data_IF_999351336310
#
_entry.id   IF_999351336310
#
_cell.length_a   1.000
_cell.length_b   1.000
_cell.length_c   1.000
_cell.angle_alpha   90.00
_cell.angle_beta   90.00
_cell.angle_gamma   90.00
#
_symmetry.space_group_name_H-M   'P 1'
#
loop_
_entity.id
_entity.type
_entity.pdbx_description
1 polymer ?
#
# COMPACT_ATOMS: atom_id res chain seq x y z
N UNK A 1 14.72 -41.78 -5.75
CA UNK A 1 15.79 -41.84 -6.75
C UNK A 1 16.16 -39.80 -6.10
N UNK A 2 17.74 -39.98 -6.36
CA UNK A 2 18.20 -38.28 -5.70
C UNK A 2 18.38 -38.89 -3.96
N UNK A 3 17.14 -38.98 -3.18
CA UNK A 3 17.48 -39.21 -2.20
C UNK A 3 16.56 -40.78 -1.78
N UNK A 4 16.84 -41.94 -2.57
CA UNK A 4 16.81 -43.49 -1.89
C UNK A 4 15.42 -43.70 -1.99
N UNK A 5 14.71 -42.54 -2.15
CA UNK A 5 12.56 -42.60 -2.12
C UNK A 5 12.45 -43.98 -3.09
N UNK A 6 13.13 -43.67 -4.09
CA UNK A 6 12.55 -44.71 -5.39
C UNK A 6 13.36 -45.17 -6.51
N UNK A 7 13.48 -46.54 -6.99
CA UNK A 7 14.71 -47.22 -7.77
C UNK A 7 14.58 -46.48 -8.97
N UNK A 8 13.82 -45.91 -9.65
CA UNK A 8 13.82 -44.84 -10.54
C UNK A 8 13.76 -43.07 -10.76
N UNK A 9 13.79 -42.50 -11.68
CA UNK A 9 13.45 -41.12 -11.85
C UNK A 9 11.90 -40.83 -12.29
N UNK A 10 11.07 -40.33 -11.07
CA UNK A 10 9.80 -39.62 -11.71
C UNK A 10 9.81 -38.58 -11.65
N UNK A 11 10.62 -38.41 -12.87
CA UNK A 11 10.67 -36.99 -13.68
C UNK A 11 10.49 -36.82 -15.18
N UNK A 12 10.18 -35.70 -15.64
CA UNK A 12 10.27 -35.89 -17.11
C UNK A 12 11.47 -35.83 -17.68
N UNK A 13 11.74 -36.63 -18.42
CA UNK A 13 13.25 -36.83 -19.35
C UNK A 13 13.96 -35.94 -19.37
N UNK A 14 14.98 -35.75 -19.58
CA UNK A 14 15.79 -34.65 -20.18
C UNK A 14 15.37 -34.01 -21.61
N UNK A 15 14.99 -34.93 -22.54
CA UNK A 15 14.81 -34.41 -24.27
C UNK A 15 13.11 -35.18 -24.24
N UNK A 16 12.24 -34.96 -23.69
CA UNK A 16 10.96 -34.30 -23.56
C UNK A 16 10.40 -33.60 -22.88
N UNK A 17 9.93 -32.81 -23.07
CA UNK A 17 8.80 -31.38 -22.49
C UNK A 17 8.13 -31.70 -22.36
N UNK A 18 7.42 -31.64 -20.90
CA UNK A 18 6.24 -31.87 -19.93
C UNK A 18 5.12 -31.17 -21.03
N UNK A 19 4.07 -31.59 -20.86
CA UNK A 19 2.75 -30.75 -21.73
C UNK A 19 2.45 -29.57 -20.64
N UNK A 20 1.85 -28.36 -20.92
CA UNK A 20 1.37 -27.43 -20.09
C UNK A 20 0.08 -28.06 -19.65
N UNK A 21 0.28 -27.44 -17.91
CA UNK A 21 -0.85 -27.95 -17.04
C UNK A 21 -1.49 -27.00 -16.82
N UNK A 22 -3.02 -27.28 -16.46
CA UNK A 22 -4.07 -26.60 -16.10
C UNK A 22 -4.11 -26.92 -14.56
N UNK A 23 -4.55 -25.69 -13.62
CA UNK A 23 -4.76 -25.84 -11.75
C UNK A 23 -5.72 -27.17 -12.04
N UNK A 24 -5.24 -28.24 -10.75
CA UNK A 24 -6.47 -28.94 -10.81
C UNK A 24 -5.12 -30.59 -10.87
N UNK A 25 -4.79 -30.62 -12.48
CA UNK A 25 -4.26 -31.67 -12.97
C UNK A 25 -2.64 -32.16 -12.39
N UNK A 26 -1.72 -31.37 -11.12
CA UNK A 26 -0.81 -32.19 -10.55
C UNK A 26 -0.91 -33.62 -10.38
N UNK A 27 -0.22 -34.39 -9.38
CA UNK A 27 -0.37 -35.66 -9.20
C UNK A 27 -1.17 -35.70 -8.05
N UNK A 28 -0.33 -35.05 -6.87
CA UNK A 28 -1.30 -35.24 -5.88
C UNK A 28 -2.88 -34.20 -5.60
N UNK A 29 -2.95 -33.22 -6.74
CA UNK A 29 -4.54 -32.45 -6.52
C UNK A 29 -5.55 -34.06 -7.50
N UNK A 30 -4.84 -34.62 -8.35
CA UNK A 30 -5.84 -35.92 -8.80
C UNK A 30 -5.86 -37.31 -7.40
N UNK A 31 -5.34 -37.01 -7.05
CA UNK A 31 -5.37 -37.83 -5.41
C UNK A 31 -5.66 -37.32 -4.40
N UNK A 32 -6.07 -36.02 -4.08
CA UNK A 32 -6.77 -35.34 -3.23
C UNK A 32 -8.00 -34.95 -3.57
N UNK A 33 -8.60 -35.34 -4.88
CA UNK A 33 -10.01 -34.96 -5.65
C UNK A 33 -10.44 -36.61 -5.73
N UNK A 34 -9.51 -37.32 -5.90
CA UNK A 34 -10.06 -38.89 -5.67
C UNK A 34 -10.33 -39.22 -4.56
N UNK A 35 -10.26 -39.04 -3.75
CA UNK A 35 -10.11 -38.79 -1.98
C UNK A 35 -11.66 -37.75 -2.11
N UNK A 36 -12.06 -36.89 -2.19
CA UNK A 36 -13.14 -35.76 -1.75
C UNK A 36 -14.42 -36.54 -2.47
N UNK A 37 -13.97 -37.11 -3.78
CA UNK A 37 -14.69 -37.68 -4.67
C UNK A 37 -15.39 -39.55 -3.63
N UNK A 38 -14.51 -39.90 -3.29
CA UNK A 38 -14.69 -41.06 -2.01
C UNK A 38 -15.07 -40.74 -0.73
N UNK A 39 -15.41 -39.55 -0.22
CA UNK A 39 -15.48 -38.99 0.66
C UNK A 39 -14.61 -39.13 1.71
N UNK A 40 -13.54 -39.23 1.60
CA UNK A 40 -11.95 -39.75 2.69
C UNK A 40 -11.87 -38.49 3.43
N UNK A 41 -11.61 -37.22 2.57
CA UNK A 41 -11.40 -36.36 3.09
C UNK A 41 -12.06 -35.20 2.77
N UNK A 42 -12.31 -33.81 3.24
CA UNK A 42 -12.73 -32.55 3.02
C UNK A 42 -11.44 -31.72 2.67
N UNK A 43 -12.00 -31.02 1.91
CA UNK A 43 -10.78 -29.98 1.93
C UNK A 43 -10.87 -28.43 0.84
N UNK A 44 -10.53 -27.26 1.34
CA UNK A 44 -10.84 -25.85 0.51
C UNK A 44 -9.75 -25.66 -0.74
N UNK A 45 -9.25 -26.74 -0.89
CA UNK A 45 -7.52 -26.40 -1.87
C UNK A 45 -8.38 -25.67 -2.81
N UNK A 46 -9.35 -26.31 -4.00
CA UNK A 46 -9.68 -26.42 -5.31
C UNK A 46 -10.50 -25.18 -5.12
N UNK A 47 -11.59 -24.69 -3.96
CA UNK A 47 -12.13 -23.61 -4.05
C UNK A 47 -11.08 -22.37 -3.75
N UNK A 48 -10.54 -22.59 -3.00
CA UNK A 48 -9.11 -21.12 -2.80
C UNK A 48 -8.21 -21.12 -4.00
N UNK A 49 -7.78 -21.83 -4.20
CA UNK A 49 -7.31 -21.70 -5.63
C UNK A 49 -7.67 -21.88 -6.83
N UNK A 50 -9.21 -21.88 -7.13
CA UNK A 50 -9.87 -21.79 -8.44
C UNK A 50 -9.50 -22.59 -9.30
N UNK A 51 -9.32 -23.75 -8.70
CA UNK A 51 -8.49 -24.97 -9.48
C UNK A 51 -9.70 -26.27 -9.42
N UNK A 52 -9.84 -26.72 -10.72
CA UNK A 52 -10.70 -27.73 -11.14
C UNK A 52 -10.41 -29.27 -10.73
N UNK A 53 -11.28 -29.77 -9.89
CA UNK A 53 -10.94 -30.76 -9.47
C UNK A 53 -11.26 -32.32 -10.05
N UNK A 54 -9.87 -33.02 -10.19
CA UNK A 54 -10.15 -34.02 -11.53
C UNK A 54 -9.86 -35.80 -10.47
N UNK A 55 -10.51 -36.54 -11.33
CA UNK A 55 -10.50 -38.27 -10.65
C UNK A 55 -9.61 -38.57 -11.89
N UNK A 56 -9.88 -38.15 -13.10
CA UNK A 56 -9.15 -39.06 -14.08
C UNK A 56 -8.14 -37.90 -14.74
N UNK A 57 -6.92 -38.79 -15.23
CA UNK A 57 -6.19 -38.35 -16.14
C UNK A 57 -6.35 -37.38 -17.52
N UNK A 58 -5.31 -36.11 -17.64
CA UNK A 58 -6.20 -35.52 -18.63
C UNK A 58 -5.58 -36.01 -20.21
N UNK A 59 -6.88 -36.66 -21.03
CA UNK A 59 -6.69 -36.85 -22.55
C UNK A 59 -5.67 -36.22 -23.28
N UNK A 60 -5.88 -35.04 -23.10
CA UNK A 60 -4.65 -34.34 -24.21
C UNK A 60 -3.31 -34.27 -23.39
N UNK A 61 -2.77 -35.14 -22.77
CA UNK A 61 -1.39 -35.13 -22.56
C UNK A 61 -0.73 -36.76 -22.96
N UNK A 62 0.62 -35.99 -23.00
CA UNK A 62 1.12 -37.18 -24.00
C UNK A 62 1.52 -38.98 -23.43
N UNK A 63 0.87 -39.72 -23.80
CA UNK A 63 1.37 -41.25 -23.11
C UNK A 63 1.97 -41.15 -22.31
N UNK A 64 3.59 -41.03 -22.15
CA UNK A 64 4.59 -41.39 -21.47
C UNK A 64 4.34 -40.18 -20.19
N UNK A 65 4.02 -38.91 -20.26
CA UNK A 65 3.30 -38.23 -19.34
C UNK A 65 2.32 -39.01 -18.51
N UNK A 66 1.42 -39.58 -19.21
CA UNK A 66 0.23 -39.64 -18.42
C UNK A 66 0.52 -41.06 -17.46
N UNK A 67 1.26 -41.92 -18.05
CA UNK A 67 2.01 -43.33 -17.78
C UNK A 67 3.19 -42.48 -16.61
N UNK A 68 4.07 -41.57 -16.95
CA UNK A 68 4.89 -41.05 -15.56
C UNK A 68 3.72 -40.29 -14.28
N UNK A 69 2.87 -39.37 -14.52
CA UNK A 69 1.70 -39.05 -13.69
C UNK A 69 1.21 -40.18 -12.84
N UNK A 70 0.90 -41.32 -13.30
CA UNK A 70 0.03 -42.49 -13.06
C UNK A 70 1.10 -43.15 -11.87
N UNK A 71 2.31 -43.56 -11.99
CA UNK A 71 3.17 -43.99 -11.53
C UNK A 71 3.70 -43.04 -10.23
N UNK A 72 3.67 -41.77 -10.45
CA UNK A 72 3.59 -40.83 -9.44
C UNK A 72 2.79 -41.08 -8.48
N UNK A 73 1.56 -40.88 -9.15
CA UNK A 73 0.06 -41.62 -7.58
C UNK A 73 0.24 -42.47 -7.22
N UNK A 74 0.31 -43.89 -8.00
CA UNK A 74 0.37 -44.86 -7.32
C UNK A 74 1.82 -44.88 -6.33
N UNK A 75 2.91 -44.09 -5.85
CA UNK A 75 3.66 -43.54 -5.00
C UNK A 75 3.31 -42.95 -3.88
N UNK A 76 2.41 -42.02 -4.41
CA UNK A 76 1.82 -41.35 -3.31
C UNK A 76 0.95 -42.11 -2.29
N UNK A 77 0.23 -43.08 -3.42
CA UNK A 77 -1.00 -44.10 -2.39
C UNK A 77 -0.19 -45.11 -1.58
N UNK A 78 0.87 -45.50 -2.28
CA UNK A 78 1.36 -46.99 -1.48
C UNK A 78 2.74 -46.31 -0.24
N UNK A 79 3.44 -45.62 -0.52
CA UNK A 79 4.23 -45.32 0.09
C UNK A 79 4.07 -43.93 1.50
N UNK A 80 3.95 -44.53 2.68
CA UNK A 80 3.31 -43.55 3.49
C UNK A 80 4.08 -42.10 3.44
N UNK A 81 5.66 -42.17 3.22
CA UNK A 81 6.20 -40.73 3.30
C UNK A 81 6.30 -39.94 2.43
N UNK A 82 6.13 -40.65 0.99
CA UNK A 82 5.43 -39.58 0.08
C UNK A 82 4.07 -39.13 0.49
N UNK A 83 3.35 -39.34 0.27
CA UNK A 83 2.24 -38.78 0.76
C UNK A 83 1.90 -38.25 1.59
N UNK A 84 2.97 -38.11 2.46
CA UNK A 84 2.71 -37.32 3.41
C UNK A 84 3.18 -35.75 2.89
N UNK A 85 4.88 -36.27 1.98
CA UNK A 85 5.09 -34.95 1.26
C UNK A 85 4.13 -34.15 0.08
N UNK A 86 3.37 -35.07 -0.27
CA UNK A 86 2.56 -34.88 -1.20
C UNK A 86 0.87 -34.19 -0.95
N UNK A 87 1.29 -34.00 0.50
CA UNK A 87 -0.28 -33.16 0.87
C UNK A 87 -0.40 -31.56 0.30
N UNK A 88 -1.48 -31.06 0.67
CA UNK A 88 -1.65 -29.97 -0.14
C UNK A 88 -0.79 -29.11 0.75
N UNK A 89 -0.72 -29.02 2.04
CA UNK A 89 -0.05 -27.99 3.05
C UNK A 89 1.76 -27.89 2.86
N UNK A 90 2.41 -29.16 2.22
CA UNK A 90 3.74 -29.08 1.57
C UNK A 90 3.79 -28.88 0.12
N UNK A 91 2.62 -28.34 -0.38
CA UNK A 91 2.83 -27.66 -1.85
C UNK A 91 2.72 -26.33 -2.08
N UNK A 92 3.35 -25.85 -2.91
CA UNK A 92 3.52 -24.60 -3.31
C UNK A 92 2.49 -24.47 -3.81
N UNK A 93 1.63 -22.88 -3.61
CA UNK A 93 0.81 -22.61 -3.90
C UNK A 93 0.43 -22.25 -5.23
N UNK A 94 0.07 -22.45 -6.26
CA UNK A 94 0.02 -22.08 -7.39
C UNK A 94 -1.20 -20.81 -7.47
N UNK A 95 -1.09 -19.81 -6.30
CA UNK A 95 -1.89 -18.70 -6.34
C UNK A 95 -1.40 -17.51 -6.67
N UNK A 96 -1.90 -16.74 -8.13
CA UNK A 96 -1.56 -15.46 -7.85
C UNK A 96 -3.00 -14.83 -7.94
N UNK A 97 -2.81 -13.07 -7.14
CA UNK A 97 -3.45 -12.44 -7.47
C UNK A 97 -4.06 -12.44 -8.66
N UNK A 98 -5.74 -12.49 -8.79
CA UNK A 98 -6.60 -12.08 -9.91
C UNK A 98 -5.63 -11.00 -10.99
N UNK A 99 -5.52 -11.44 -12.23
CA UNK A 99 -5.46 -10.02 -13.15
C UNK A 99 -5.95 -8.68 -12.90
N UNK A 100 -7.43 -8.86 -12.66
CA UNK A 100 -8.05 -7.77 -12.69
C UNK A 100 -7.96 -7.15 -11.59
N UNK A 101 -7.40 -7.61 -10.41
CA UNK A 101 -6.85 -6.76 -9.29
C UNK A 101 -5.64 -5.92 -9.33
N UNK A 102 -4.30 -6.69 -10.15
CA UNK A 102 -3.45 -6.54 -10.45
C UNK A 102 -3.50 -5.30 -11.30
N UNK A 103 -4.46 -5.03 -12.29
CA UNK A 103 -4.56 -4.25 -12.98
C UNK A 103 -5.41 -2.67 -12.12
N UNK A 104 -6.12 -3.40 -11.72
CA UNK A 104 -6.51 -1.85 -10.73
C UNK A 104 -5.68 -1.52 -9.73
N UNK A 105 -4.73 -2.06 -9.18
CA UNK A 105 -3.72 -1.73 -8.25
C UNK A 105 -2.64 -0.54 -8.86
N UNK A 106 -2.44 -1.57 -10.13
CA UNK A 106 -1.50 -1.20 -11.20
C UNK A 106 -2.00 0.38 -11.62
N UNK A 107 -2.84 0.46 -12.04
CA UNK A 107 -3.70 1.94 -12.54
C UNK A 107 -4.12 2.73 -11.11
N UNK A 108 -4.27 2.28 -10.24
CA UNK A 108 -4.64 3.17 -8.91
C UNK A 108 -3.01 4.24 -8.97
N UNK A 109 -1.76 2.80 -8.43
CA UNK A 109 -0.52 3.54 -8.26
C UNK A 109 -0.19 4.70 -9.13
N UNK A 110 -0.10 3.71 -11.04
CA UNK A 110 0.34 4.83 -11.33
C UNK A 110 -0.51 6.36 -11.57
N UNK A 111 -1.68 6.37 -11.20
CA UNK A 111 -2.49 7.41 -10.91
C UNK A 111 -2.01 8.74 -10.10
N UNK A 112 -1.74 7.81 -8.92
CA UNK A 112 -1.07 8.16 -7.68
C UNK A 112 0.34 8.70 -7.81
N UNK A 113 1.19 8.36 -8.44
CA UNK A 113 2.58 8.43 -8.84
C UNK A 113 2.29 9.65 -10.02
N UNK A 114 1.56 9.68 -10.71
CA UNK A 114 1.05 11.42 -11.46
C UNK A 114 0.78 12.15 -10.66
N UNK A 115 0.02 12.31 -9.31
CA UNK A 115 -0.32 13.43 -8.29
C UNK A 115 1.05 13.67 -7.86
N UNK A 116 1.79 12.92 -7.67
CA UNK A 116 3.41 13.38 -6.90
C UNK A 116 4.17 13.86 -7.67
N UNK A 117 4.06 13.95 -8.97
CA UNK A 117 4.64 15.09 -10.13
C UNK A 117 5.12 16.20 -9.47
N UNK A 118 6.16 16.74 -9.23
CA UNK A 118 6.71 18.18 -8.90
C UNK A 118 6.38 19.04 -9.06
N UNK A 119 6.18 19.20 -10.79
CA UNK A 119 5.23 19.94 -11.32
C UNK A 119 4.06 20.78 -11.28
N UNK A 120 3.56 20.13 -10.08
CA UNK A 120 2.51 19.81 -9.31
C UNK A 120 2.07 20.99 -8.62
N UNK A 121 2.74 20.79 -7.70
CA UNK A 121 2.96 21.51 -6.52
C UNK A 121 4.12 22.46 -6.40
N UNK A 122 4.81 22.94 -7.27
CA UNK A 122 5.87 24.10 -7.30
C UNK A 122 5.20 25.53 -8.25
N UNK A 123 5.40 26.73 -7.85
CA UNK A 123 5.03 27.53 -8.83
C UNK A 123 6.39 28.14 -8.52
N UNK A 124 7.29 28.26 -9.64
CA UNK A 124 9.04 28.52 -9.46
C UNK A 124 9.43 27.57 -8.79
N UNK A 125 10.17 28.33 -7.85
CA UNK A 125 10.95 27.70 -6.72
C UNK A 125 9.95 27.64 -5.69
N UNK A 126 8.96 27.96 -5.24
CA UNK A 126 8.22 28.16 -4.35
C UNK A 126 6.86 26.89 -4.29
N UNK A 127 7.08 25.98 -3.29
CA UNK A 127 6.61 25.48 -2.99
C UNK A 127 5.08 25.54 -2.01
N UNK A 128 4.36 25.22 -2.28
CA UNK A 128 3.10 25.70 -2.26
C UNK A 128 1.71 24.28 -1.93
N UNK A 129 1.09 24.64 -1.28
CA UNK A 129 -0.04 23.49 -0.73
C UNK A 129 -0.91 23.47 -1.72
N UNK A 130 -1.98 22.63 -2.47
CA UNK A 130 -2.93 22.56 -3.26
C UNK A 130 -4.23 21.92 -2.34
N UNK A 131 -5.17 22.57 -2.66
CA UNK A 131 -6.66 21.87 -2.58
C UNK A 131 -6.77 20.33 -3.29
N UNK A 132 -7.75 19.17 -3.07
CA UNK A 132 -8.13 18.36 -4.17
C UNK A 132 -8.67 19.03 -5.42
N UNK A 133 -9.15 19.64 -5.63
CA UNK A 133 -10.00 20.42 -6.78
C UNK A 133 -8.87 20.94 -7.65
N UNK A 134 -8.22 21.79 -6.73
CA UNK A 134 -6.29 22.33 -7.48
C UNK A 134 -5.70 21.12 -7.70
N UNK A 135 -5.55 20.33 -7.56
CA UNK A 135 -5.13 18.97 -7.67
C UNK A 135 -5.59 18.25 -9.11
N UNK A 136 -6.47 18.37 -9.21
CA UNK A 136 -7.37 17.65 -9.83
C UNK A 136 -7.57 18.47 -11.49
N UNK A 137 -7.84 19.72 -11.06
CA UNK A 137 -7.50 20.09 -12.39
C UNK A 137 -5.89 20.55 -13.14
N UNK A 138 -4.86 20.92 -12.07
CA UNK A 138 -3.65 20.81 -12.46
C UNK A 138 -3.22 19.12 -13.34
N UNK A 139 -3.61 18.06 -12.39
CA UNK A 139 -3.79 16.82 -13.01
C UNK A 139 -4.26 16.50 -15.04
N UNK A 140 -5.61 16.70 -14.33
CA UNK A 140 -6.11 16.52 -15.60
C UNK A 140 -5.59 17.80 -16.91
N UNK A 141 -5.48 18.74 -16.32
CA UNK A 141 -4.41 19.78 -17.12
C UNK A 141 -3.17 19.67 -17.32
N UNK A 142 -2.68 19.09 -17.15
CA UNK A 142 -1.29 18.63 -17.28
C UNK A 142 -0.61 18.63 -19.23
N UNK A 143 0.14 19.57 -19.14
CA UNK A 143 0.63 19.37 -20.62
C UNK A 143 1.20 18.18 -21.02
N UNK A 144 2.06 17.43 -20.21
CA UNK A 144 2.73 16.29 -21.01
C UNK A 144 2.06 15.03 -20.62
N UNK A 145 1.30 14.75 -19.90
CA UNK A 145 0.24 13.76 -19.27
C UNK A 145 -1.19 13.64 -18.78
N UNK A 146 -1.89 14.81 -19.34
CA UNK A 146 -2.78 15.23 -18.34
C UNK A 146 -4.04 14.22 -19.19
N UNK A 147 -3.99 14.20 -20.49
CA UNK A 147 -4.78 13.58 -21.56
C UNK A 147 -4.71 12.11 -21.16
N UNK A 148 -4.09 11.22 -21.04
CA UNK A 148 -3.32 10.19 -20.45
C UNK A 148 -3.96 9.47 -19.15
N UNK A 149 -3.62 10.62 -18.05
CA UNK A 149 -4.23 10.01 -16.83
C UNK A 149 -5.99 10.49 -16.79
N UNK A 150 -6.34 11.31 -17.46
CA UNK A 150 -8.04 11.04 -17.94
C UNK A 150 -8.50 9.62 -17.96
N UNK A 151 -7.72 9.31 -18.73
CA UNK A 151 -7.63 7.90 -19.76
C UNK A 151 -7.95 6.79 -18.51
N UNK A 152 -6.25 6.99 -17.99
CA UNK A 152 -6.02 5.77 -17.15
C UNK A 152 -7.23 5.92 -15.59
N UNK A 153 -7.39 7.52 -15.81
CA UNK A 153 -9.38 7.43 -14.61
C UNK A 153 -10.03 6.76 -15.34
N UNK A 154 -10.10 7.12 -16.44
CA UNK A 154 -11.85 6.22 -17.03
C UNK A 154 -11.57 4.46 -16.92
N UNK A 155 -10.54 4.02 -17.14
CA UNK A 155 -10.03 2.64 -17.02
C UNK A 155 -10.41 2.62 -15.77
N UNK A 156 -9.69 3.29 -14.33
CA UNK A 156 -9.60 3.08 -12.87
C UNK A 156 -10.86 2.64 -12.39
N UNK A 157 -11.78 3.95 -12.56
CA UNK A 157 -13.45 3.82 -12.38
C UNK A 157 -14.26 3.26 -13.24
N UNK A 158 -14.06 2.33 -14.48
CA UNK A 158 -14.61 1.79 -15.18
C UNK A 158 -16.24 2.66 -15.63
N UNK A 159 -15.53 3.92 -15.45
CA UNK A 159 -16.72 4.57 -16.60
C UNK A 159 -15.80 5.36 -17.09
N UNK A 160 -17.01 5.82 -18.72
CA UNK A 160 -16.23 6.89 -19.57
C UNK A 160 -16.80 8.35 -19.38
N UNK A 161 -17.87 8.61 -18.65
CA UNK A 161 -18.00 9.76 -17.82
C UNK A 161 -17.70 9.78 -16.10
N UNK A 162 -16.29 10.65 -16.09
CA UNK A 162 -15.80 10.59 -15.11
C UNK A 162 -15.03 12.50 -14.67
N UNK A 163 -15.48 12.52 -13.84
CA UNK A 163 -14.80 14.00 -13.17
C UNK A 163 -13.65 13.88 -12.08
N UNK A 164 -12.43 14.21 -12.48
CA UNK A 164 -11.23 14.06 -11.76
C UNK A 164 -11.19 14.93 -10.72
N UNK A 165 -12.38 15.82 -9.76
CA UNK A 165 -11.79 15.60 -8.47
C UNK A 165 -12.85 14.95 -8.20
N UNK A 166 -13.65 13.93 -8.20
CA UNK A 166 -14.09 12.68 -7.71
C UNK A 166 -13.28 11.74 -7.72
N UNK A 167 -12.28 11.62 -8.69
CA UNK A 167 -11.30 10.39 -9.13
C UNK A 167 -10.05 11.00 -7.83
N UNK A 168 -9.18 11.93 -7.52
CA UNK A 168 -8.41 12.55 -7.31
C UNK A 168 -8.98 12.18 -5.20
N UNK A 169 -10.08 12.82 -5.04
CA UNK A 169 -10.71 12.59 -4.18
C UNK A 169 -10.73 11.21 -3.45
N UNK A 170 -11.49 10.30 -4.20
CA UNK A 170 -11.02 8.62 -3.83
C UNK A 170 -9.77 8.14 -3.77
N UNK A 171 -8.50 8.94 -4.99
CA UNK A 171 -7.18 8.18 -4.91
C UNK A 171 -6.73 8.66 -3.44
N UNK A 172 -6.55 9.66 -2.94
CA UNK A 172 -6.60 10.58 -1.85
C UNK A 172 -6.82 9.79 -0.11
N UNK A 173 -7.95 9.99 -0.12
CA UNK A 173 -9.04 9.42 1.02
C UNK A 173 -8.14 8.83 1.75
N UNK A 174 -6.92 7.93 1.47
CA UNK A 174 -6.08 6.16 2.12
C UNK A 174 -4.74 6.83 2.45
N UNK A 175 -4.44 7.58 1.30
CA UNK A 175 -3.15 8.18 1.02
C UNK A 175 -2.60 9.60 1.76
N UNK A 176 -3.62 10.13 2.32
CA UNK A 176 -2.99 10.75 3.31
C UNK A 176 -2.61 10.84 4.61
N UNK A 177 -2.12 11.63 5.28
CA UNK A 177 -2.11 11.91 6.72
C UNK A 177 -1.99 12.99 7.49
N UNK A 178 -2.45 13.85 8.14
CA UNK A 178 -2.64 15.38 8.81
C UNK A 178 -0.94 15.54 9.45
N UNK A 179 -0.59 17.25 9.02
CA UNK A 179 0.39 17.25 9.45
C UNK A 179 0.30 17.53 10.94
N UNK A 180 -1.26 18.10 11.60
CA UNK A 180 -1.26 18.19 12.48
C UNK A 180 -1.49 17.09 13.25
N UNK A 181 -0.67 16.53 14.80
CA UNK A 181 -1.31 15.48 15.68
C UNK A 181 -2.26 15.33 16.51
N UNK A 182 -3.08 16.24 16.57
CA UNK A 182 -4.56 16.11 17.32
C UNK A 182 -4.87 15.45 16.07
N UNK A 183 -5.09 15.91 14.56
CA UNK A 183 -5.74 15.35 13.81
C UNK A 183 -5.58 13.99 13.32
N UNK A 184 -4.22 13.32 14.12
CA UNK A 184 -3.59 11.98 13.67
C UNK A 184 -4.01 11.19 14.62
N UNK A 185 -3.39 11.51 15.74
CA UNK A 185 -3.57 10.62 17.37
C UNK A 185 -5.24 10.85 18.10
N UNK A 186 -5.71 9.44 18.76
CA UNK A 186 -6.06 9.40 19.54
C UNK A 186 -5.35 9.97 21.10
N UNK A 187 -6.24 9.97 21.91
CA UNK A 187 -5.44 10.44 23.54
C UNK A 187 -4.45 9.70 23.54
N UNK A 188 -4.12 8.49 23.84
CA UNK A 188 -3.33 7.72 23.58
C UNK A 188 -1.89 7.17 23.39
N UNK A 189 -2.42 7.88 21.72
CA UNK A 189 -1.01 8.16 20.47
C UNK A 189 -0.49 9.71 20.73
N UNK A 190 -1.32 10.51 21.07
CA UNK A 190 -0.88 12.09 21.81
C UNK A 190 0.25 11.49 23.36
N UNK A 191 0.12 10.45 24.08
CA UNK A 191 0.50 10.16 25.27
C UNK A 191 2.09 9.99 24.47
N UNK A 192 2.08 8.81 23.89
CA UNK A 192 2.95 8.22 23.31
C UNK A 192 4.01 9.30 22.27
N UNK A 193 3.30 10.71 21.89
CA UNK A 193 4.13 11.48 20.62
C UNK A 193 4.54 12.27 21.68
N UNK A 194 3.99 12.41 22.71
CA UNK A 194 4.95 12.72 23.66
C UNK A 194 6.47 12.73 24.47
N UNK A 195 6.15 10.75 24.54
CA UNK A 195 7.73 10.29 25.15
C UNK A 195 8.72 10.48 24.02
N UNK A 196 7.91 10.15 22.40
CA UNK A 196 8.96 10.07 21.42
C UNK A 196 9.52 11.44 21.75
N UNK A 197 8.74 12.62 21.63
CA UNK A 197 9.50 14.28 21.41
C UNK A 197 10.40 14.09 23.05
N UNK A 198 10.34 13.57 23.78
CA UNK A 198 11.04 13.73 24.98
C UNK A 198 12.60 12.62 24.62
N UNK A 199 12.04 11.51 24.21
CA UNK A 199 13.30 10.75 23.13
C UNK A 199 14.44 11.81 22.18
N UNK A 200 13.50 12.45 21.58
CA UNK A 200 14.56 13.07 20.24
C UNK A 200 15.29 14.37 21.37
N UNK A 201 14.65 15.19 22.17
CA UNK A 201 15.40 15.89 23.01
C UNK A 201 16.56 15.50 23.49
N UNK A 202 16.43 14.44 24.43
CA UNK A 202 17.37 13.54 25.04
C UNK A 202 18.55 13.09 23.89
N UNK A 203 18.35 12.60 22.84
CA UNK A 203 18.96 12.48 21.61
C UNK A 203 20.09 13.53 20.71
N UNK A 204 19.03 14.92 20.98
CA UNK A 204 19.31 15.93 20.27
C UNK A 204 20.43 16.65 21.54
N UNK A 205 20.08 16.51 22.69
CA UNK A 205 21.54 17.00 23.40
C UNK A 205 23.11 15.84 23.99
N UNK A 206 22.42 14.78 23.67
CA UNK A 206 23.67 13.65 23.73
C UNK A 206 24.34 14.10 22.27
N UNK A 207 23.62 14.30 20.75
CA UNK A 207 24.39 14.92 20.08
C UNK A 207 25.10 16.30 20.23
N UNK A 208 24.74 16.81 20.77
CA UNK A 208 25.22 17.93 21.03
C UNK A 208 26.85 18.19 22.48
N UNK A 209 26.79 16.79 22.84
CA UNK A 209 28.01 16.52 23.77
C UNK A 209 27.15 16.64 25.17
N UNK A 210 25.77 16.70 25.90
CA UNK A 210 25.68 16.77 27.20
C UNK A 210 25.47 15.20 27.20
N UNK A 211 25.72 15.14 28.81
CA UNK A 211 25.74 13.91 29.84
C UNK A 211 23.66 13.69 29.79
N UNK A 212 23.28 13.12 29.37
CA UNK A 212 21.97 12.41 29.03
C UNK A 212 21.85 11.11 29.80
N UNK A 213 22.72 10.42 30.68
CA UNK A 213 22.89 9.47 30.91
C UNK A 213 21.81 8.03 29.93
N UNK A 214 20.80 7.29 30.00
CA UNK A 214 20.70 6.02 29.49
C UNK A 214 19.25 7.06 29.07
N UNK A 215 19.40 6.90 27.85
CA UNK A 215 17.71 7.16 26.77
C UNK A 215 17.15 5.85 26.39
N UNK A 216 15.69 6.50 27.40
CA UNK A 216 14.45 5.50 27.11
C UNK A 216 14.29 4.82 25.68
N UNK A 217 13.76 3.55 25.66
CA UNK A 217 13.42 3.39 24.39
C UNK A 217 11.83 4.07 24.50
N UNK A 218 11.09 4.67 23.30
CA UNK A 218 9.90 4.96 23.53
C UNK A 218 9.05 3.70 23.20
N UNK A 219 7.74 4.18 23.77
CA UNK A 219 6.36 3.28 23.18
C UNK A 219 6.47 3.14 21.75
N UNK A 220 5.74 1.77 21.12
CA UNK A 220 5.50 1.55 19.94
C UNK A 220 4.01 2.33 19.99
N UNK A 221 3.70 2.47 18.63
CA UNK A 221 2.45 2.91 18.36
C UNK A 221 1.73 1.33 17.91
N UNK A 222 -0.01 1.38 18.06
CA UNK A 222 -1.08 0.53 17.65
C UNK A 222 -1.85 1.03 16.50
N UNK A 223 -2.51 0.18 15.89
CA UNK A 223 -3.74 1.11 15.30
C UNK A 223 -5.24 1.14 16.44
N UNK A 224 -5.11 1.40 17.60
CA UNK A 224 -5.77 1.57 18.45
C UNK A 224 -5.24 3.35 18.84
N UNK A 225 -3.99 3.71 18.36
CA UNK A 225 -3.64 5.15 19.11
C UNK A 225 -3.67 6.16 17.89
N UNK A 226 -4.24 5.53 16.46
CA UNK A 226 -4.35 6.56 15.52
C UNK A 226 -5.90 6.54 15.51
N UNK A 227 -6.64 7.92 14.49
CA UNK A 227 -8.10 7.94 14.56
C UNK A 227 -8.57 7.53 13.35
N UNK A 228 -7.69 7.11 12.50
CA UNK A 228 -8.25 6.16 11.48
C UNK A 228 -6.94 5.09 10.92
N UNK A 229 -7.44 4.00 10.68
CA UNK A 229 -6.75 2.51 10.01
C UNK A 229 -5.84 3.09 8.95
N UNK A 230 -6.18 3.99 7.78
CA UNK A 230 -5.43 4.45 6.89
C UNK A 230 -3.98 5.24 7.62
N UNK A 231 -3.99 5.98 8.44
CA UNK A 231 -2.68 6.71 8.91
C UNK A 231 -1.89 5.45 9.79
N UNK A 232 -2.86 4.43 10.41
CA UNK A 232 -1.76 3.55 11.37
C UNK A 232 -1.32 3.04 10.02
N UNK A 233 -1.92 2.52 8.54
CA UNK A 233 -1.41 1.90 8.18
C UNK A 233 0.27 2.65 6.93
N UNK A 234 -0.01 4.00 7.06
CA UNK A 234 1.14 5.16 6.36
C UNK A 234 2.43 4.95 7.49
N UNK A 235 1.96 5.37 8.57
CA UNK A 235 2.78 4.98 9.80
C UNK A 235 3.37 3.93 10.06
N UNK A 236 2.47 2.98 11.08
CA UNK A 236 3.25 1.68 11.65
C UNK A 236 3.62 2.27 12.79
N UNK A 237 4.27 1.19 13.27
CA UNK A 237 5.08 0.86 14.77
C UNK A 237 5.97 2.40 15.53
N UNK A 238 6.64 2.46 14.52
CA UNK A 238 7.39 3.53 14.58
C UNK A 238 7.01 5.23 14.32
N UNK A 239 5.84 4.98 13.75
CA UNK A 239 5.18 6.13 13.17
C UNK A 239 6.01 7.11 12.20
N UNK A 240 6.79 6.70 10.99
CA UNK A 240 7.44 7.24 10.16
C UNK A 240 6.70 6.73 8.74
N UNK A 241 6.63 8.55 8.78
CA UNK A 241 6.11 8.59 7.40
C UNK A 241 5.90 7.86 6.30
N UNK A 242 5.36 7.61 5.51
CA UNK A 242 4.96 6.64 4.52
C UNK A 242 3.90 7.55 3.47
N UNK A 243 3.64 8.41 3.51
CA UNK A 243 2.06 8.94 2.82
C UNK A 243 2.47 9.56 1.90
N UNK A 244 1.63 9.42 0.87
CA UNK A 244 2.10 10.54 -0.21
C UNK A 244 1.78 11.72 -0.36
N UNK A 245 1.14 12.16 0.49
CA UNK A 245 0.21 13.71 0.83
C UNK A 245 0.09 13.81 2.35
N UNK A 246 0.26 14.89 2.56
CA UNK A 246 -0.04 15.74 3.97
C UNK A 246 -1.45 16.68 3.93
N UNK A 247 -2.17 16.26 5.00
CA UNK A 247 -3.40 16.90 4.84
C UNK A 247 -2.98 18.27 6.18
N UNK A 248 -3.67 19.36 5.50
CA UNK A 248 -3.70 20.33 6.81
C UNK A 248 -4.99 20.41 7.03
N UNK A 249 -5.85 19.88 8.11
CA UNK A 249 -7.13 19.70 8.70
C UNK A 249 -7.91 20.96 9.10
N UNK A 250 -8.60 21.18 8.77
CA UNK A 250 -9.03 22.38 8.97
C UNK A 250 -8.77 23.78 8.35
N UNK A 251 -8.14 23.37 7.13
CA UNK A 251 -7.74 24.44 5.91
C UNK A 251 -8.23 24.58 4.95
N UNK A 252 -9.53 23.89 5.10
CA UNK A 252 -10.57 24.03 3.87
C UNK A 252 -11.24 25.35 3.88
N UNK A 253 -11.73 26.12 2.72
CA UNK A 253 -12.69 26.80 3.25
C UNK A 253 -13.80 26.47 3.04
N UNK A 254 -15.07 27.89 3.24
CA UNK A 254 -16.21 27.45 3.82
C UNK A 254 -16.69 26.89 1.91
N UNK A 255 -17.58 25.51 1.64
CA UNK A 255 -18.15 24.98 0.66
C UNK A 255 -18.96 26.51 -0.44
N UNK A 256 -19.20 27.71 0.21
CA UNK A 256 -19.86 28.47 -0.29
C UNK A 256 -18.56 29.18 -1.29
N UNK A 257 -17.31 29.15 -0.57
CA UNK A 257 -16.54 30.10 -1.66
C UNK A 257 -15.95 29.77 -2.78
N UNK A 258 -16.44 28.33 -3.15
CA UNK A 258 -15.85 27.97 -4.87
C UNK A 258 -15.23 26.66 -4.27
N UNK A 259 -14.31 26.30 -3.04
CA UNK A 259 -13.72 25.16 -3.20
C UNK A 259 -13.17 25.05 -1.52
N UNK A 260 -14.32 24.32 -1.29
CA UNK A 260 -13.87 23.48 0.29
C UNK A 260 -13.46 22.12 0.27
N UNK A 261 -12.65 21.94 -0.72
CA UNK A 261 -11.79 20.46 -0.77
C UNK A 261 -10.69 20.57 0.08
N UNK A 262 -10.06 19.15 0.88
CA UNK A 262 -9.57 18.90 1.46
C UNK A 262 -8.01 19.87 1.24
N UNK A 263 -7.37 20.52 1.79
CA UNK A 263 -5.74 20.99 1.71
C UNK A 263 -4.51 19.72 1.88
N UNK A 264 -4.07 20.02 0.88
CA UNK A 264 -2.71 19.41 0.67
C UNK A 264 -1.40 19.64 0.75
N UNK A 265 -0.23 19.40 1.29
CA UNK A 265 0.69 19.35 1.07
C UNK A 265 0.97 17.77 0.27
N UNK A 266 2.52 17.77 -0.47
CA UNK A 266 3.33 16.52 -0.96
C UNK A 266 3.97 16.05 0.10
N UNK A 267 4.11 14.95 0.57
CA UNK A 267 4.92 14.19 0.76
C UNK A 267 6.31 14.41 0.99
N UNK A 268 6.71 14.66 -0.39
CA UNK A 268 8.44 14.74 -0.97
C UNK A 268 8.58 16.50 -0.93
N UNK A 269 7.90 17.13 0.12
CA UNK A 269 8.44 18.29 0.10
C UNK A 269 10.26 17.86 1.58
N UNK A 270 11.01 18.91 1.15
CA UNK A 270 11.82 19.20 2.85
C UNK A 270 11.02 19.95 3.93
N UNK A 271 11.45 19.67 4.79
CA UNK A 271 10.89 20.24 5.76
C UNK A 271 10.75 22.06 6.00
N UNK A 272 11.74 22.89 4.98
CA UNK A 272 11.25 23.86 5.34
C UNK A 272 10.38 24.36 3.68
N UNK A 273 10.27 23.66 2.54
CA UNK A 273 9.27 23.70 1.64
C UNK A 273 7.60 23.04 2.50
N UNK A 274 7.91 22.58 3.07
CA UNK A 274 6.98 22.29 3.58
C UNK A 274 6.70 23.76 4.70
N UNK A 275 7.52 24.15 5.36
CA UNK A 275 7.26 25.23 6.13
C UNK A 275 6.69 26.36 5.57
N UNK A 276 7.53 26.47 4.16
CA UNK A 276 7.14 27.69 2.89
C UNK A 276 5.55 27.50 2.47
N UNK A 277 5.22 25.94 2.08
CA UNK A 277 3.91 26.23 1.76
C UNK A 277 3.04 26.14 3.17
N UNK A 278 2.83 25.73 3.65
CA UNK A 278 2.34 25.89 5.19
C UNK A 278 1.85 27.65 5.50
N UNK A 279 3.11 28.24 5.28
CA UNK A 279 2.73 30.22 5.85
C UNK A 279 2.36 30.47 4.60
N UNK A 280 2.81 29.72 3.26
CA UNK A 280 2.37 30.55 2.08
C UNK A 280 0.71 30.51 2.32
N UNK A 281 0.29 29.23 2.83
CA UNK A 281 -1.04 28.81 2.79
C UNK A 281 -2.06 29.81 3.47
N UNK A 282 -1.35 29.85 5.22
CA UNK A 282 -1.58 30.61 6.20
C UNK A 282 -1.78 32.30 5.86
N UNK A 283 -0.76 32.65 5.04
CA UNK A 283 -0.80 33.97 4.50
C UNK A 283 -2.14 34.80 3.74
N UNK A 284 -1.81 33.56 2.65
CA UNK A 284 -3.08 33.84 1.50
C UNK A 284 -4.69 33.52 2.51
N UNK A 285 -4.57 32.78 3.26
CA UNK A 285 -5.85 32.13 4.38
C UNK A 285 -6.14 33.88 5.13
N UNK A 286 -5.29 34.72 5.60
CA UNK A 286 -5.60 36.04 6.32
C UNK A 286 -5.48 37.22 5.12
N UNK A 287 -5.05 37.07 4.07
CA UNK A 287 -4.72 38.25 3.25
C UNK A 287 -5.71 38.52 2.64
N UNK A 288 -6.41 36.85 1.89
CA UNK A 288 -7.35 37.24 0.56
C UNK A 288 -8.65 36.63 1.25
N UNK A 289 -8.70 35.56 2.14
CA UNK A 289 -9.90 35.30 2.80
C UNK A 289 -10.24 35.69 3.68
N UNK A 290 -9.71 36.60 4.29
CA UNK A 290 -10.41 37.38 5.82
C UNK A 290 -9.97 36.39 7.14
N UNK A 291 -8.94 35.80 7.19
CA UNK A 291 -9.32 34.50 8.42
C UNK A 291 -8.73 35.69 9.40
N UNK A 292 -9.53 35.20 10.71
CA UNK A 292 -8.93 35.52 12.03
C UNK A 292 -8.81 34.82 13.07
N UNK A 293 -8.03 34.94 14.16
CA UNK A 293 -8.50 33.81 15.32
C UNK A 293 -8.35 33.13 15.01
N UNK A 294 -9.28 31.92 16.11
CA UNK A 294 -9.60 30.67 15.87
C UNK A 294 -9.62 29.90 14.22
N UNK A 295 -9.95 30.31 13.60
CA UNK A 295 -9.85 30.02 12.08
C UNK A 295 -8.39 29.57 11.33
N UNK A 296 -7.35 30.19 11.75
CA UNK A 296 -5.86 29.85 11.81
C UNK A 296 -5.32 28.97 11.99
N UNK A 297 -5.89 28.73 13.60
CA UNK A 297 -5.32 27.73 14.44
C UNK A 297 -4.85 25.98 14.05
N UNK A 298 -5.56 25.58 13.21
CA UNK A 298 -5.12 24.73 12.04
C UNK A 298 -3.87 24.62 11.50
N UNK A 299 -3.99 25.80 10.59
CA UNK A 299 -2.80 26.34 10.19
C UNK A 299 -1.52 26.53 10.86
N UNK A 300 -1.59 27.12 12.11
CA UNK A 300 -0.65 27.57 12.66
C UNK A 300 -0.23 26.43 13.68
N UNK A 301 -0.65 25.38 14.11
CA UNK A 301 -0.47 24.11 14.83
C UNK A 301 -0.10 23.16 14.13
N UNK A 302 0.02 23.27 12.11
CA UNK A 302 0.61 22.41 11.10
C UNK A 302 2.24 22.65 11.11
N UNK A 303 2.07 24.33 11.26
CA UNK A 303 3.55 24.95 11.36
C UNK A 303 4.50 24.95 12.81
N UNK A 304 4.19 25.36 13.53
CA UNK A 304 4.26 24.35 14.97
C UNK A 304 5.09 23.47 14.53
N UNK A 305 4.30 22.19 14.35
CA UNK A 305 4.88 21.10 14.46
C UNK A 305 5.96 20.91 13.24
N UNK A 306 6.32 21.48 12.47
CA UNK A 306 6.98 21.40 11.62
C UNK A 306 8.28 22.28 12.15
N UNK A 307 8.34 23.19 12.31
CA UNK A 307 9.13 24.24 13.06
C UNK A 307 10.59 23.79 13.51
N UNK A 308 10.41 22.96 14.43
CA UNK A 308 11.34 22.01 15.41
C UNK A 308 12.60 21.62 14.05
N UNK A 309 11.95 20.94 13.29
CA UNK A 309 12.24 20.10 11.97
C UNK A 309 13.39 21.41 11.24
N UNK A 310 12.76 22.46 11.14
CA UNK A 310 13.08 23.43 9.74
C UNK A 310 14.65 24.00 10.67
N UNK A 311 14.67 24.08 11.73
CA UNK A 311 15.65 24.76 12.87
C UNK A 311 16.85 23.45 12.80
N UNK A 312 16.57 22.50 13.13
CA UNK A 312 17.59 21.59 13.41
C UNK A 312 17.91 21.24 11.84
N UNK A 313 17.26 21.18 11.02
CA UNK A 313 17.80 20.51 9.55
C UNK A 313 18.18 21.73 8.74
N UNK A 314 17.67 22.87 8.56
CA UNK A 314 17.98 24.30 7.43
C UNK A 314 17.77 25.41 7.99
N UNK A 315 18.64 25.94 9.26
CA UNK A 315 19.25 26.96 10.08
C UNK A 315 19.43 28.28 9.46
N UNK A 316 19.32 28.26 7.90
CA UNK A 316 20.14 29.01 7.17
C UNK A 316 18.48 29.62 6.71
#
# INVERSE_FOLDING_TARGET
HLYGLTDEPLTAPVRQEPPALTLGERAFEVVLARKVAAGETETAWFARHRSTPITELPTHWPGWYRELVERRIELIESDRNVGLVERPEHKRRWSRTPWEDLEQAALRDWLLDKLEDRSLWFNGTNAECRSLAQLADRAAAHPEWGPDWMDVARLWAGSQEVDALTVVTKLVADEHVPAQAAARYKPSGLAKRAEWERVWDLQRAEDLGEDVGKIPVPPKYAQADFLKASYWRQRGKLDVPKERFTSVVGAEKDAASGDGTMVLAWAGFDHAQLAQALATQLFQRQSTDGWSGEELVPLLAALDEVVPRVEQWHPE
#
